data_IF_501879716853
#
_entry.id   IF_501879716853
#
_cell.length_a   1.000
_cell.length_b   1.000
_cell.length_c   1.000
_cell.angle_alpha   90.00
_cell.angle_beta   90.00
_cell.angle_gamma   90.00
#
_symmetry.space_group_name_H-M   'P 1'
#
loop_
_entity.id
_entity.type
_entity.pdbx_description
1 polymer ?
#
# COMPACT_ATOMS: atom_id res chain seq x y z
N UNK A 1 6.27 -36.62 3.08
CA UNK A 1 5.96 -35.58 3.45
C UNK A 1 5.89 -34.63 2.23
N UNK A 2 4.44 -34.28 2.40
CA UNK A 2 4.00 -33.08 1.09
C UNK A 2 4.96 -31.75 1.80
N UNK A 3 6.24 -31.68 0.36
CA UNK A 3 6.97 -30.62 0.67
C UNK A 3 6.31 -29.40 -0.10
N UNK A 4 5.26 -28.32 1.02
CA UNK A 4 5.16 -27.16 0.72
C UNK A 4 6.04 -26.39 -0.05
N UNK A 5 6.02 -25.92 -1.46
CA UNK A 5 6.42 -24.88 -1.88
C UNK A 5 6.65 -23.61 -0.78
N UNK A 6 7.31 -22.83 -0.41
CA UNK A 6 6.86 -21.57 0.14
C UNK A 6 6.68 -20.52 -0.86
N UNK A 7 5.52 -19.70 -0.63
CA UNK A 7 5.42 -18.70 -1.98
C UNK A 7 5.25 -17.19 -1.26
N UNK A 8 6.09 -16.02 -1.85
CA UNK A 8 5.72 -14.55 -1.78
C UNK A 8 4.71 -14.19 -1.14
N UNK A 9 4.39 -13.89 0.06
CA UNK A 9 3.16 -13.02 1.22
C UNK A 9 2.75 -14.83 1.92
N UNK A 10 3.20 -15.75 1.75
CA UNK A 10 3.12 -17.12 2.96
C UNK A 10 3.90 -16.70 4.42
N UNK A 11 2.69 -16.92 5.36
CA UNK A 11 3.24 -16.54 6.62
C UNK A 11 3.76 -17.40 7.43
N UNK A 12 5.06 -17.18 7.82
CA UNK A 12 6.67 -18.15 7.59
C UNK A 12 7.13 -17.84 9.62
N UNK A 13 7.45 -18.84 9.89
CA UNK A 13 8.14 -18.93 11.47
C UNK A 13 9.48 -19.07 10.36
N UNK A 14 10.84 -18.02 11.38
CA UNK A 14 11.74 -18.24 10.56
C UNK A 14 12.98 -18.34 12.12
N UNK A 15 13.68 -19.28 12.02
CA UNK A 15 14.66 -19.69 13.04
C UNK A 15 16.07 -19.04 11.82
N UNK A 16 16.97 -18.05 12.85
CA UNK A 16 18.47 -17.85 12.37
C UNK A 16 19.64 -18.76 13.03
N UNK A 17 20.42 -19.34 12.67
CA UNK A 17 21.46 -20.03 13.39
C UNK A 17 23.42 -19.63 12.97
N UNK A 18 23.61 -19.18 13.50
CA UNK A 18 25.34 -18.96 12.94
C UNK A 18 26.42 -19.57 14.34
N UNK A 19 27.24 -19.91 13.39
CA UNK A 19 28.53 -20.35 14.47
C UNK A 19 28.82 -19.23 14.99
N UNK A 20 29.36 -18.11 14.48
CA UNK A 20 29.92 -16.64 14.95
C UNK A 20 29.13 -15.75 14.66
N UNK A 21 28.75 -14.66 15.60
CA UNK A 21 28.07 -13.45 15.57
C UNK A 21 28.39 -12.36 13.96
N UNK A 22 27.46 -12.28 13.36
CA UNK A 22 27.80 -11.51 12.33
C UNK A 22 28.24 -11.92 10.88
N UNK A 23 28.40 -13.37 10.93
CA UNK A 23 28.55 -14.47 10.13
C UNK A 23 27.36 -15.03 9.04
N UNK A 24 27.62 -15.47 8.08
CA UNK A 24 26.88 -16.03 7.22
C UNK A 24 26.38 -16.97 8.58
N UNK A 25 24.85 -17.86 7.89
CA UNK A 25 24.13 -18.85 8.76
C UNK A 25 23.25 -19.47 8.54
N UNK A 26 22.33 -20.13 8.49
CA UNK A 26 21.44 -21.31 8.21
C UNK A 26 19.84 -20.56 8.84
N UNK A 27 19.13 -20.46 8.09
CA UNK A 27 17.66 -20.28 8.02
C UNK A 27 16.94 -21.04 8.14
N UNK A 28 16.50 -21.71 9.39
CA UNK A 28 14.82 -22.67 9.61
C UNK A 28 13.99 -22.00 9.25
N UNK A 29 13.18 -22.75 7.82
CA UNK A 29 11.50 -21.69 7.35
C UNK A 29 10.70 -22.91 7.65
N UNK A 30 9.66 -22.47 8.54
CA UNK A 30 8.22 -23.54 8.53
C UNK A 30 7.27 -23.17 8.29
N UNK A 31 6.35 -23.22 7.15
CA UNK A 31 5.09 -22.44 6.71
C UNK A 31 4.16 -22.48 7.87
N UNK A 32 3.40 -21.49 8.48
CA UNK A 32 2.56 -21.39 9.65
C UNK A 32 1.07 -21.56 8.19
N UNK A 33 0.68 -20.77 7.33
CA UNK A 33 -0.23 -19.93 6.73
C UNK A 33 0.36 -19.74 5.13
N UNK A 34 -0.20 -20.24 4.44
CA UNK A 34 -0.43 -19.76 3.24
C UNK A 34 -1.35 -19.06 2.67
N UNK A 35 -1.02 -17.73 2.08
CA UNK A 35 -2.11 -16.64 1.36
C UNK A 35 -2.27 -17.21 -0.31
N UNK A 36 -0.75 -17.40 -1.02
CA UNK A 36 -1.12 -17.61 -2.24
C UNK A 36 -1.89 -18.72 -2.44
N UNK A 37 -1.48 -19.95 -1.76
CA UNK A 37 -2.53 -21.29 -2.09
C UNK A 37 -3.75 -20.98 -2.16
N UNK A 38 -4.25 -20.22 -1.65
CA UNK A 38 -5.97 -20.20 -1.22
C UNK A 38 -6.46 -19.00 -2.53
N UNK A 39 -5.73 -18.71 -3.57
CA UNK A 39 -6.12 -17.52 -4.85
C UNK A 39 -5.57 -17.48 -5.98
N UNK A 40 -4.55 -18.99 -6.00
CA UNK A 40 -4.09 -19.09 -7.16
C UNK A 40 -4.59 -19.31 -8.37
N UNK A 41 -5.91 -18.77 -8.46
CA UNK A 41 -6.52 -18.72 -9.80
C UNK A 41 -6.83 -17.23 -9.95
N UNK A 42 -6.87 -16.44 -9.11
CA UNK A 42 -6.77 -14.62 -9.18
C UNK A 42 -6.25 -13.87 -9.71
N UNK A 43 -6.29 -13.52 -10.57
CA UNK A 43 -5.09 -12.98 -11.17
C UNK A 43 -5.15 -11.29 -10.48
N UNK A 44 -6.38 -11.06 -9.80
CA UNK A 44 -6.07 -9.43 -9.52
C UNK A 44 -5.35 -9.61 -7.91
N UNK A 45 -5.61 -10.92 -7.36
CA UNK A 45 -5.49 -10.83 -5.94
C UNK A 45 -3.70 -11.58 -6.05
N UNK A 46 -3.27 -11.74 -6.57
CA UNK A 46 -1.95 -12.39 -7.25
C UNK A 46 -1.11 -11.06 -7.40
N UNK A 47 -1.78 -10.42 -8.15
CA UNK A 47 -1.34 -9.12 -8.65
C UNK A 47 -0.93 -7.90 -7.40
N UNK A 48 -2.03 -7.78 -6.42
CA UNK A 48 -2.01 -7.75 -5.10
C UNK A 48 -0.52 -7.76 -4.27
N UNK A 49 -0.72 -9.26 -4.05
CA UNK A 49 0.50 -10.12 -3.37
C UNK A 49 1.73 -9.98 -3.97
N UNK A 50 2.01 -9.81 -5.27
CA UNK A 50 2.69 -9.21 -5.81
C UNK A 50 3.70 -7.90 -5.41
N UNK A 51 2.42 -7.00 -6.06
CA UNK A 51 2.45 -5.49 -5.16
C UNK A 51 3.22 -5.30 -3.59
N UNK A 52 2.23 -5.98 -2.95
CA UNK A 52 2.66 -5.76 -1.93
C UNK A 52 4.29 -6.17 -1.32
N UNK A 53 4.89 -7.47 -1.94
CA UNK A 53 5.87 -7.71 -1.57
C UNK A 53 7.12 -7.28 -2.08
N UNK A 54 6.82 -6.72 -3.26
CA UNK A 54 7.86 -5.55 -4.13
C UNK A 54 7.73 -4.41 -3.12
N UNK A 55 6.65 -3.68 -2.93
CA UNK A 55 6.79 -2.68 -1.78
C UNK A 55 7.50 -2.80 -0.71
N UNK A 56 6.93 -3.75 0.18
CA UNK A 56 7.69 -4.24 1.38
C UNK A 56 9.49 -4.42 1.38
N UNK A 57 9.70 -5.14 0.41
CA UNK A 57 11.20 -5.45 0.07
C UNK A 57 12.21 -4.16 -0.26
N UNK A 58 11.17 -3.33 -1.05
CA UNK A 58 11.88 -2.11 -0.95
C UNK A 58 12.12 -0.69 -0.42
N UNK A 59 11.10 -0.66 0.35
CA UNK A 59 10.56 0.68 1.12
C UNK A 59 10.82 -0.01 2.58
N UNK A 60 10.48 -0.97 3.17
CA UNK A 60 11.54 -1.06 4.53
C UNK A 60 12.71 -0.84 4.66
N UNK A 61 13.03 -0.17 5.61
CA UNK A 61 14.64 -0.89 6.13
C UNK A 61 14.87 -2.02 6.44
N UNK A 62 16.09 -1.98 6.26
CA UNK A 62 16.59 -3.70 6.48
C UNK A 62 16.78 -3.56 8.30
N UNK A 63 16.10 -4.88 8.73
CA UNK A 63 16.62 -4.91 10.51
C UNK A 63 15.74 -4.21 11.26
N UNK A 64 14.94 -3.10 10.82
CA UNK A 64 13.87 -2.51 11.78
C UNK A 64 13.07 -3.04 11.85
N UNK A 65 12.52 -3.08 13.39
CA UNK A 65 11.50 -3.71 14.04
C UNK A 65 10.54 -3.10 13.64
N UNK A 66 9.30 -3.51 13.04
CA UNK A 66 8.59 -2.74 12.49
C UNK A 66 7.16 -3.83 13.18
N UNK A 67 6.25 -3.99 14.41
CA UNK A 67 5.30 -5.09 14.77
C UNK A 67 4.32 -4.62 14.56
N UNK A 68 3.93 -2.88 14.90
CA UNK A 68 2.51 -2.70 14.77
C UNK A 68 2.09 -2.91 12.68
N UNK A 69 3.25 -2.32 11.95
CA UNK A 69 3.06 -2.21 10.50
C UNK A 69 2.81 -3.68 10.03
N UNK A 70 3.85 -4.66 10.80
CA UNK A 70 3.93 -6.28 10.59
C UNK A 70 2.19 -7.57 10.77
N UNK A 71 1.48 -6.35 12.04
CA UNK A 71 0.15 -6.91 12.19
C UNK A 71 -0.68 -6.59 11.24
N UNK A 72 -0.83 -5.53 11.13
CA UNK A 72 -1.19 -4.70 9.43
C UNK A 72 -1.14 -5.24 8.32
N UNK A 73 -0.21 -5.64 8.14
CA UNK A 73 -0.10 -6.37 7.09
C UNK A 73 -0.33 -8.11 7.40
N UNK A 74 -0.09 -8.62 8.19
CA UNK A 74 -0.20 -9.96 8.25
C UNK A 74 -2.10 -9.89 8.24
N UNK A 75 -2.60 -9.13 8.66
CA UNK A 75 -4.17 -8.87 8.83
C UNK A 75 -5.13 -8.25 7.30
N UNK A 76 -4.08 -7.42 6.46
CA UNK A 76 -4.46 -7.61 5.21
C UNK A 76 -4.29 -8.49 4.57
N UNK A 77 -3.42 -9.92 4.64
CA UNK A 77 -3.44 -10.93 4.13
C UNK A 77 -4.11 -11.67 4.13
N UNK A 78 -4.84 -11.93 5.22
CA UNK A 78 -6.13 -12.85 5.86
C UNK A 78 -6.80 -12.37 5.12
N UNK A 79 -7.34 -10.91 5.01
CA UNK A 79 -8.92 -10.62 4.28
C UNK A 79 -8.78 -11.06 2.74
N UNK A 80 -7.59 -10.74 2.04
CA UNK A 80 -7.40 -11.05 0.80
C UNK A 80 -8.57 -12.27 -0.13
N UNK A 81 -8.34 -13.61 0.63
CA UNK A 81 -8.80 -14.81 0.05
C UNK A 81 -10.13 -15.02 0.71
N UNK A 82 -10.62 -13.78 1.78
CA UNK A 82 -11.91 -14.56 2.35
C UNK A 82 -12.98 -13.58 2.16
N UNK A 83 -12.97 -12.04 1.24
CA UNK A 83 -13.24 -11.18 0.52
C UNK A 83 -13.88 -11.36 -0.65
N UNK A 84 -15.10 -11.39 -0.64
CA UNK A 84 -15.32 -11.50 -2.31
C UNK A 84 -15.59 -10.27 -3.23
N UNK A 85 -15.31 -9.52 -2.93
CA UNK A 85 -15.11 -8.43 -3.57
C UNK A 85 -13.82 -7.89 -3.96
N UNK A 86 -13.68 -7.21 -5.21
CA UNK A 86 -12.55 -6.81 -5.98
C UNK A 86 -12.00 -5.60 -5.14
N UNK A 87 -13.42 -4.72 -5.42
CA UNK A 87 -13.26 -3.63 -4.97
C UNK A 87 -12.95 -3.28 -3.46
N UNK A 88 -13.67 -4.17 -2.46
CA UNK A 88 -13.15 -4.14 -1.00
C UNK A 88 -11.53 -4.38 -0.96
N UNK A 89 -11.22 -5.77 -1.58
CA UNK A 89 -9.92 -6.27 -1.67
C UNK A 89 -8.68 -4.63 -1.93
N UNK A 90 -9.09 -4.35 -2.98
CA UNK A 90 -7.94 -3.12 -3.47
C UNK A 90 -8.18 -1.80 -2.74
N UNK A 91 -9.69 -1.67 -1.77
CA UNK A 91 -9.51 -0.29 -0.83
C UNK A 91 -8.63 -0.73 0.37
N UNK A 92 -8.80 -2.54 0.46
CA UNK A 92 -7.86 -2.40 1.20
C UNK A 92 -6.50 -2.64 1.09
N UNK A 93 -6.09 -3.05 0.02
CA UNK A 93 -4.77 -2.66 -0.45
C UNK A 93 -4.49 -1.17 -0.32
N UNK A 94 -5.44 -0.09 -0.67
CA UNK A 94 -4.73 1.43 -0.20
C UNK A 94 -4.38 1.89 0.65
N UNK A 95 -5.53 1.16 1.66
CA UNK A 95 -5.30 1.53 3.59
C UNK A 95 -3.61 0.85 3.60
N UNK A 96 -3.78 -0.32 3.06
CA UNK A 96 -2.18 -0.56 3.52
C UNK A 96 -1.08 0.18 2.89
N UNK A 97 -1.24 0.09 1.79
CA UNK A 97 -0.01 1.68 1.46
C UNK A 97 -0.09 2.97 2.03
N UNK A 98 -0.99 3.26 2.66
CA UNK A 98 -1.09 4.25 3.15
C UNK A 98 -0.87 4.50 4.93
N UNK A 99 -0.83 2.76 5.21
CA UNK A 99 0.08 2.27 6.61
C UNK A 99 1.54 2.16 6.29
N UNK A 100 1.95 1.52 5.59
CA UNK A 100 3.27 1.59 4.39
C UNK A 100 3.88 2.93 4.62
N UNK A 101 2.99 3.46 3.84
CA UNK A 101 3.57 5.44 3.87
C UNK A 101 3.75 6.07 5.41
N UNK A 102 2.93 5.79 6.38
CA UNK A 102 2.99 6.29 7.86
C UNK A 102 4.02 5.60 8.36
N UNK A 103 4.42 4.30 8.48
CA UNK A 103 5.20 3.35 8.85
C UNK A 103 6.79 4.13 8.35
N UNK A 104 7.05 4.60 7.46
CA UNK A 104 8.89 5.07 6.50
C UNK A 104 8.24 6.78 6.69
N UNK A 105 7.43 7.31 8.10
CA UNK A 105 7.82 8.77 8.42
C UNK A 105 7.54 9.75 7.26
N UNK A 106 6.25 8.85 6.63
CA UNK A 106 5.24 9.80 5.09
C UNK A 106 3.79 9.84 5.65
N UNK A 107 3.24 10.22 6.97
CA UNK A 107 2.10 9.91 6.77
C UNK A 107 1.01 10.99 6.25
N UNK A 108 0.06 10.54 5.56
CA UNK A 108 -1.42 11.40 5.30
C UNK A 108 -1.99 11.38 5.98
N UNK A 109 -2.71 12.80 6.01
CA UNK A 109 -3.66 13.12 7.23
C UNK A 109 -5.20 13.89 6.01
N UNK A 110 -6.08 12.99 5.90
CA UNK A 110 -7.30 13.35 5.72
C UNK A 110 -8.51 14.12 7.03
N UNK A 111 -8.34 14.04 7.92
CA UNK A 111 -8.99 14.13 8.91
C UNK A 111 -10.08 15.81 8.90
N UNK A 112 -8.97 16.31 8.34
CA UNK A 112 -9.44 18.40 8.48
C UNK A 112 -8.42 19.19 7.47
N UNK A 113 -9.28 19.73 6.81
CA UNK A 113 -8.76 20.61 5.94
C UNK A 113 -7.24 21.63 6.08
N UNK A 114 -5.95 21.03 5.82
CA UNK A 114 -4.89 22.10 6.57
C UNK A 114 -4.90 23.56 6.48
N UNK A 115 -6.10 24.10 5.13
CA UNK A 115 -5.83 25.58 5.46
C UNK A 115 -7.45 26.08 6.69
N UNK A 116 -8.49 25.65 6.84
CA UNK A 116 -9.67 25.59 7.47
C UNK A 116 -9.93 24.93 8.75
N UNK A 117 -9.57 24.08 8.92
CA UNK A 117 -9.48 23.24 10.10
C UNK A 117 -10.32 22.64 9.95
N UNK A 118 -12.01 22.47 8.59
CA UNK A 118 -13.05 21.54 8.53
C UNK A 118 -12.74 20.65 7.82
N UNK A 119 -13.77 19.72 8.56
CA UNK A 119 -13.79 18.17 8.47
C UNK A 119 -14.61 18.15 7.31
N UNK A 120 -15.11 19.15 6.81
CA UNK A 120 -16.86 19.12 5.96
C UNK A 120 -15.67 18.96 4.05
N UNK A 121 -16.62 18.45 3.28
CA UNK A 121 -16.35 19.47 1.77
C UNK A 121 -14.58 18.83 1.48
N UNK A 122 -13.99 17.92 2.26
CA UNK A 122 -12.48 17.68 2.00
C UNK A 122 -12.78 17.16 0.59
N UNK A 123 -11.92 17.41 -0.21
CA UNK A 123 -12.20 17.11 -2.09
C UNK A 123 -10.59 16.72 -2.71
N UNK A 124 -9.26 17.21 -1.88
CA UNK A 124 -8.50 17.15 -2.67
C UNK A 124 -7.46 16.63 -1.14
N UNK A 125 -6.32 16.43 -1.66
CA UNK A 125 -4.66 16.23 -0.94
C UNK A 125 -3.62 17.24 -1.44
N UNK A 126 -3.24 17.80 -0.76
CA UNK A 126 -2.12 18.41 -1.12
C UNK A 126 -0.79 17.70 -1.67
N UNK A 127 0.01 17.68 -2.47
CA UNK A 127 1.16 17.51 -2.74
C UNK A 127 2.31 17.27 -2.00
N UNK A 128 2.53 18.48 -1.73
CA UNK A 128 3.53 19.03 -0.54
C UNK A 128 3.45 18.41 0.61
N UNK A 129 2.23 18.57 1.39
CA UNK A 129 2.27 18.31 2.80
C UNK A 129 1.61 16.64 2.92
N UNK A 130 0.58 16.27 1.94
CA UNK A 130 -0.47 15.37 2.45
C UNK A 130 -1.34 15.15 2.73
N UNK A 131 -1.46 16.58 2.86
CA UNK A 131 -2.78 17.08 4.23
C UNK A 131 -4.00 17.10 2.97
N UNK A 132 -5.26 17.32 3.87
CA UNK A 132 -6.06 17.13 2.75
C UNK A 132 -6.57 18.26 2.72
N UNK A 133 -7.49 18.86 1.56
CA UNK A 133 -7.67 20.47 1.31
C UNK A 133 -9.22 20.53 1.11
N UNK A 134 -10.31 21.28 1.39
CA UNK A 134 -11.28 21.60 1.20
C UNK A 134 -11.73 22.16 -0.08
N UNK A 135 -12.65 21.61 -0.70
CA UNK A 135 -13.35 22.28 -1.85
C UNK A 135 -13.05 23.98 -2.47
N UNK A 136 -13.35 24.67 -1.29
CA UNK A 136 -13.53 26.39 -1.34
C UNK A 136 -12.28 26.58 -1.27
N UNK A 137 -10.69 26.30 -0.94
CA UNK A 137 -9.97 26.50 -0.65
C UNK A 137 -8.39 25.99 -1.68
N UNK A 138 -9.45 25.52 -2.61
CA UNK A 138 -8.45 24.63 -4.18
C UNK A 138 -8.21 25.92 -4.92
N UNK A 139 -9.15 26.42 -5.06
CA UNK A 139 -9.27 27.90 -6.39
C UNK A 139 -8.24 27.78 -7.32
N UNK A 140 -7.33 28.23 -7.75
CA UNK A 140 -6.46 28.60 -8.81
C UNK A 140 -5.55 27.46 -8.81
N UNK A 141 -4.92 26.71 -7.78
CA UNK A 141 -4.56 25.44 -7.38
C UNK A 141 -5.11 24.23 -7.70
N UNK A 142 -6.36 24.10 -7.80
CA UNK A 142 -6.85 22.45 -7.99
C UNK A 142 -6.05 22.33 -9.03
N UNK A 143 -5.86 22.39 -9.87
CA UNK A 143 -4.72 21.33 -11.04
C UNK A 143 -3.34 21.21 -10.39
N UNK A 144 -3.38 21.54 -9.63
CA UNK A 144 -1.84 21.08 -9.04
C UNK A 144 -2.53 19.73 -7.50
N UNK A 145 -3.51 19.77 -7.28
CA UNK A 145 -3.90 19.01 -5.94
C UNK A 145 -4.66 17.89 -6.46
N UNK A 146 -4.13 16.70 -5.80
CA UNK A 146 -4.38 15.42 -5.82
C UNK A 146 -5.93 15.44 -5.55
N UNK A 147 -6.33 14.37 -6.12
CA UNK A 147 -7.89 13.93 -5.59
C UNK A 147 -7.72 13.03 -4.21
N UNK A 148 -9.31 13.51 -3.64
CA UNK A 148 -8.94 12.77 -2.35
C UNK A 148 -10.53 11.56 -2.70
N UNK A 149 -10.48 10.20 -2.52
CA UNK A 149 -10.94 9.10 -2.63
C UNK A 149 -12.28 9.49 -1.85
N UNK A 150 -13.57 9.24 -1.98
CA UNK A 150 -14.53 9.18 -1.10
C UNK A 150 -14.70 7.90 -0.29
N UNK A 151 -14.41 6.68 -0.50
CA UNK A 151 -13.91 6.09 0.76
C UNK A 151 -12.47 6.23 1.51
N UNK A 152 -11.63 7.45 1.72
CA UNK A 152 -11.18 7.84 2.14
C UNK A 152 -11.28 8.83 2.94
N UNK A 153 -12.73 9.81 2.95
CA UNK A 153 -13.02 10.64 3.38
C UNK A 153 -13.42 11.52 2.61
N UNK A 154 -13.34 11.62 1.48
CA UNK A 154 -13.42 12.57 0.07
C UNK A 154 -14.82 12.93 0.19
N UNK A 155 -15.08 13.65 -0.30
CA UNK A 155 -16.90 14.20 -0.95
C UNK A 155 -17.41 13.09 -1.88
N UNK A 156 -18.35 12.91 -1.96
CA UNK A 156 -19.19 12.02 -3.32
C UNK A 156 -19.24 12.99 -3.66
N UNK A 157 -19.05 12.90 -4.89
CA UNK A 157 -19.39 13.48 -6.69
C UNK A 157 -20.03 12.66 -6.91
N UNK A 158 -21.40 13.65 -7.08
CA UNK A 158 -22.67 12.51 -7.84
C UNK A 158 -22.10 12.18 -9.17
N UNK A 159 -22.33 10.70 -9.67
CA UNK A 159 -21.72 10.38 -11.01
C UNK A 159 -20.73 10.10 -10.95
N UNK A 160 -19.68 10.12 -9.26
CA UNK A 160 -18.49 9.03 -9.38
C UNK A 160 -18.60 7.69 -9.15
N UNK A 161 -18.08 6.57 -10.29
CA UNK A 161 -17.91 5.77 -10.52
C UNK A 161 -16.96 5.05 -8.89
N UNK A 162 -17.33 3.70 -8.88
CA UNK A 162 -16.41 3.20 -7.68
C UNK A 162 -15.03 2.94 -8.23
N UNK A 163 -15.02 2.53 -9.45
CA UNK A 163 -13.58 2.00 -9.96
C UNK A 163 -12.81 3.81 -10.09
N UNK A 164 -13.55 5.00 -10.79
CA UNK A 164 -12.84 5.86 -10.70
C UNK A 164 -12.22 6.42 -9.37
N UNK A 165 -12.96 5.83 -8.35
CA UNK A 165 -12.85 6.26 -6.90
C UNK A 165 -11.49 5.35 -6.77
N UNK A 166 -11.50 4.13 -6.88
CA UNK A 166 -10.16 3.61 -6.34
C UNK A 166 -9.46 3.88 -7.42
N UNK A 167 -9.52 4.35 -8.61
CA UNK A 167 -8.19 4.46 -9.57
C UNK A 167 -7.56 5.75 -9.10
N UNK A 168 -8.64 6.92 -7.82
CA UNK A 168 -7.86 7.89 -7.60
C UNK A 168 -7.17 7.53 -7.04
N UNK A 169 -7.61 6.71 -5.45
CA UNK A 169 -6.69 5.84 -4.40
C UNK A 169 -5.33 5.74 -4.70
N UNK A 170 -4.99 4.82 -5.50
CA UNK A 170 -4.34 4.38 -6.57
C UNK A 170 -3.17 5.47 -6.81
N UNK A 171 -3.63 6.32 -7.66
CA UNK A 171 -2.81 7.76 -7.91
C UNK A 171 -2.47 8.14 -7.15
N UNK A 172 -3.22 8.32 -5.87
CA UNK A 172 -2.93 9.62 -4.27
C UNK A 172 -1.12 8.51 -3.98
N UNK A 173 -2.09 7.68 -3.56
CA UNK A 173 -0.81 6.54 -2.66
C UNK A 173 0.46 6.40 -3.98
N UNK A 174 0.35 6.33 -5.15
CA UNK A 174 1.80 6.22 -5.89
C UNK A 174 2.44 7.62 -6.19
N UNK A 175 1.47 8.63 -5.42
CA UNK A 175 2.30 9.77 -6.17
C UNK A 175 3.38 10.33 -4.65
N UNK A 176 2.80 9.46 -3.67
CA UNK A 176 3.79 9.89 -2.33
C UNK A 176 4.38 8.77 -1.83
N UNK A 177 4.67 7.50 -2.83
CA UNK A 177 5.36 6.44 -2.68
C UNK A 177 6.29 6.59 -3.77
N UNK A 178 6.46 7.63 -4.74
CA UNK A 178 7.27 7.94 -5.99
C UNK A 178 7.83 9.08 -4.91
N UNK A 179 7.23 9.66 -4.25
CA UNK A 179 7.97 10.74 -3.36
C UNK A 179 8.78 10.93 -2.49
N UNK A 180 8.66 10.15 -2.01
CA UNK A 180 9.42 8.77 -0.95
C UNK A 180 10.33 7.94 -1.43
N UNK A 181 10.91 7.43 -2.38
CA UNK A 181 11.64 6.87 -3.00
C UNK A 181 12.02 7.73 -4.04
N UNK A 182 11.83 8.97 -4.07
CA UNK A 182 12.87 10.11 -4.93
C UNK A 182 13.74 10.15 -4.13
N UNK A 183 13.83 10.84 -2.76
CA UNK A 183 14.81 11.01 -1.51
C UNK A 183 15.89 9.51 -1.75
N UNK A 184 15.86 8.50 -2.24
CA UNK A 184 16.96 7.80 -2.19
C UNK A 184 17.82 7.41 -3.41
N UNK A 185 17.88 8.22 -4.09
CA UNK A 185 18.88 8.20 -5.56
C UNK A 185 18.41 7.06 -6.24
N UNK A 186 17.42 6.17 -6.38
CA UNK A 186 17.02 4.74 -7.16
C UNK A 186 17.26 4.47 -8.52
N UNK A 187 17.85 4.26 -9.16
CA UNK A 187 18.31 3.81 -10.64
C UNK A 187 17.36 3.37 -11.04
N UNK A 188 16.21 3.08 -10.78
CA UNK A 188 15.46 2.61 -12.28
C UNK A 188 13.95 2.29 -11.27
N UNK A 189 13.10 3.65 -10.48
CA UNK A 189 11.92 3.75 -9.95
C UNK A 189 11.40 2.24 -10.67
N UNK A 190 10.99 3.24 -12.35
CA UNK A 190 10.05 1.88 -12.71
C UNK A 190 9.90 0.71 -12.86
N UNK A 191 11.47 0.01 -12.50
CA UNK A 191 11.40 -1.20 -12.14
C UNK A 191 10.98 -1.66 -10.53
N UNK A 192 11.34 -0.78 -9.84
CA UNK A 192 11.13 -1.04 -8.70
C UNK A 192 9.20 -1.26 -8.11
N UNK A 193 8.42 0.02 -9.11
CA UNK A 193 7.33 -0.44 -9.27
C UNK A 193 6.52 -0.84 -9.92
N UNK A 194 7.07 -1.57 -10.31
CA UNK A 194 6.35 -2.13 -11.98
C UNK A 194 5.41 -3.79 -11.47
N UNK A 195 5.37 -4.17 -10.52
CA UNK A 195 3.96 -4.76 -10.32
C UNK A 195 3.24 -3.97 -9.69
N UNK A 196 3.12 -2.53 -8.80
CA UNK A 196 2.04 -1.59 -8.31
C UNK A 196 1.62 -0.91 -9.67
N UNK A 197 2.09 -0.74 -10.66
CA UNK A 197 1.91 0.15 -11.81
C UNK A 197 0.98 -0.46 -13.07
N UNK A 198 1.58 -1.94 -12.48
CA UNK A 198 0.55 -3.15 -12.97
C UNK A 198 -0.41 -3.26 -12.51
N UNK A 199 -0.53 -3.21 -11.69
CA UNK A 199 -1.93 -3.49 -10.18
C UNK A 199 -3.10 -2.33 -10.66
N UNK A 200 -2.54 -1.38 -10.71
CA UNK A 200 -3.37 0.10 -11.26
C UNK A 200 -3.12 0.34 -12.62
N UNK A 201 -2.72 -0.31 -14.14
CA UNK A 201 -2.82 -0.30 -15.16
C UNK A 201 -4.12 -1.03 -15.92
N UNK A 202 -4.64 -2.45 -14.77
CA UNK A 202 -5.19 -3.60 -14.72
C UNK A 202 -6.83 -2.99 -14.74
N UNK A 203 -6.69 -1.59 -13.56
CA UNK A 203 -8.45 -0.77 -13.36
C UNK A 203 -8.35 0.21 -14.29
N UNK A 204 -7.39 0.55 -15.34
CA UNK A 204 -7.91 1.45 -16.87
C UNK A 204 -9.27 1.08 -17.44
#
# INVERSE_FOLDING_TARGET
KKQYLIQPGDLVSVSWSSRISNQLGFFKIELIETTVGKIFNDKIRLDIISSFCSLTSFILPERENCPFFFQKSKTFLKEIPINPSNNEVLKLYIFWELDLLNEVGTPLNFSECTVSGDKKNLKYVSPKSGNAVGSSFAGKYENKLLKLPFFLGGVNVINNNENDDIFSGFSLTLFFIKKFLDTFDFNNLTKLLFARIRLQNNFK
#
